data_IF_388022864985
#
_entry.id   IF_388022864985
#
_cell.length_a   1.000
_cell.length_b   1.000
_cell.length_c   1.000
_cell.angle_alpha   90.00
_cell.angle_beta   90.00
_cell.angle_gamma   90.00
#
_symmetry.space_group_name_H-M   'P 1'
#
loop_
_entity.id
_entity.type
_entity.pdbx_description
1 polymer ?
#
# COMPACT_ATOMS: atom_id res chain seq x y z
N UNK A 1 37.44 -29.38 2.98
CA UNK A 1 35.75 -29.58 2.61
C UNK A 1 35.19 -30.94 2.93
N UNK A 2 35.17 -31.42 4.32
CA UNK A 2 34.25 -32.37 4.68
C UNK A 2 32.61 -32.28 4.23
N UNK A 3 32.03 -33.14 3.62
CA UNK A 3 31.01 -33.41 3.04
C UNK A 3 30.09 -34.13 4.18
N UNK A 4 28.96 -34.40 4.35
CA UNK A 4 27.88 -35.30 4.46
C UNK A 4 26.77 -35.89 4.03
N UNK A 5 26.42 -36.70 4.11
CA UNK A 5 24.92 -37.61 3.61
C UNK A 5 24.45 -37.64 4.84
N UNK A 6 22.60 -37.76 4.87
CA UNK A 6 21.78 -37.92 5.81
C UNK A 6 20.62 -38.67 5.62
N UNK A 7 20.17 -39.01 6.10
CA UNK A 7 18.87 -39.78 6.13
C UNK A 7 18.17 -39.57 6.61
N UNK A 8 16.83 -39.06 6.35
CA UNK A 8 15.95 -38.42 7.57
C UNK A 8 14.41 -38.38 6.66
N UNK A 9 13.47 -38.31 7.88
CA UNK A 9 11.96 -38.10 7.99
C UNK A 9 11.26 -37.16 8.70
N UNK A 10 10.19 -37.25 8.40
CA UNK A 10 9.72 -35.96 9.01
C UNK A 10 9.02 -36.31 9.90
N UNK A 11 8.95 -36.05 11.15
CA UNK A 11 7.37 -36.47 12.22
C UNK A 11 6.41 -34.66 12.05
N UNK A 12 5.37 -35.15 11.58
CA UNK A 12 4.53 -34.13 10.91
C UNK A 12 4.08 -34.17 12.30
N UNK A 13 2.93 -32.73 12.73
CA UNK A 13 1.82 -32.21 13.93
C UNK A 13 0.42 -33.44 14.02
N UNK A 14 0.31 -34.11 12.28
CA UNK A 14 -1.00 -34.58 12.05
C UNK A 14 -0.64 -35.94 12.79
N UNK A 15 0.45 -36.55 12.75
CA UNK A 15 1.35 -38.44 13.30
C UNK A 15 1.41 -37.96 15.02
N UNK A 16 1.12 -36.94 15.38
CA UNK A 16 0.93 -36.48 17.53
C UNK A 16 -0.42 -36.56 17.83
N UNK A 17 -0.31 -38.02 18.60
CA UNK A 17 -1.41 -37.67 19.42
C UNK A 17 -1.12 -37.11 20.77
N UNK A 18 -1.94 -36.03 20.93
CA UNK A 18 -1.93 -35.68 22.34
C UNK A 18 -3.23 -36.21 23.38
N UNK A 19 -2.93 -35.83 24.46
CA UNK A 19 -3.47 -36.65 25.41
C UNK A 19 -5.15 -35.29 25.78
N UNK A 20 -5.94 -36.15 26.87
CA UNK A 20 -7.28 -35.34 26.52
C UNK A 20 -7.47 -34.14 26.71
N UNK A 21 -8.05 -33.55 26.23
CA UNK A 21 -8.39 -32.10 26.52
C UNK A 21 -8.74 -31.33 27.80
N UNK A 22 -8.15 -30.87 28.80
CA UNK A 22 -8.50 -30.47 30.00
C UNK A 22 -10.55 -29.73 30.14
N UNK A 23 -10.48 -30.21 31.05
CA UNK A 23 -11.72 -29.87 31.54
C UNK A 23 -12.23 -29.35 32.79
N UNK A 24 -13.10 -29.22 33.37
CA UNK A 24 -13.42 -28.27 34.81
C UNK A 24 -12.42 -27.74 35.22
N UNK A 25 -11.91 -28.39 36.25
CA UNK A 25 -10.52 -27.24 37.42
C UNK A 25 -9.16 -27.28 36.34
N UNK A 26 -9.08 -28.36 35.96
CA UNK A 26 -7.80 -28.36 35.19
C UNK A 26 -7.85 -27.31 33.74
N UNK A 27 -9.36 -27.18 32.85
CA UNK A 27 -8.68 -25.92 32.25
C UNK A 27 -8.63 -24.69 32.93
N UNK A 28 -9.49 -24.70 34.25
CA UNK A 28 -9.74 -23.49 34.76
C UNK A 28 -7.90 -22.94 35.28
N UNK A 29 -7.30 -24.25 35.64
CA UNK A 29 -5.69 -24.30 36.38
C UNK A 29 -5.20 -23.49 35.05
N UNK A 30 -5.12 -24.22 33.55
CA UNK A 30 -4.81 -23.57 32.66
C UNK A 30 -4.83 -22.46 32.07
N UNK A 31 -6.04 -21.87 32.12
CA UNK A 31 -6.53 -20.57 31.99
C UNK A 31 -5.80 -19.51 32.48
N UNK A 32 -5.60 -19.83 33.80
CA UNK A 32 -4.65 -18.93 35.02
C UNK A 32 -3.71 -18.45 34.57
N UNK A 33 -2.81 -19.85 33.44
CA UNK A 33 -1.22 -19.38 33.01
C UNK A 33 -1.25 -18.69 31.81
N UNK A 34 -2.73 -18.38 31.44
CA UNK A 34 -2.45 -18.20 30.18
C UNK A 34 -3.58 -16.98 29.63
N UNK A 35 -3.88 -16.34 31.17
CA UNK A 35 -4.92 -15.26 30.91
C UNK A 35 -4.96 -14.02 30.35
N UNK A 36 -3.16 -13.67 30.59
CA UNK A 36 -2.90 -12.41 30.33
C UNK A 36 -2.46 -12.10 28.33
N UNK A 37 -2.88 -13.39 27.53
CA UNK A 37 -3.33 -13.29 26.21
C UNK A 37 -5.14 -13.25 25.35
N UNK A 38 -5.68 -13.33 26.98
CA UNK A 38 -6.88 -12.74 26.86
C UNK A 38 -7.46 -11.51 27.60
N UNK A 39 -7.02 -10.60 26.90
CA UNK A 39 -7.57 -9.20 27.39
C UNK A 39 -9.05 -8.73 26.35
N UNK A 40 -10.10 -8.54 27.18
CA UNK A 40 -10.93 -7.33 26.30
C UNK A 40 -10.34 -6.24 26.30
N UNK A 41 -10.77 -5.46 25.23
CA UNK A 41 -9.97 -4.17 24.58
C UNK A 41 -11.05 -3.44 25.80
N UNK A 42 -11.00 -2.18 26.06
CA UNK A 42 -11.58 -0.93 26.07
C UNK A 42 -12.86 -1.01 25.44
N UNK A 43 -14.25 -0.57 25.61
CA UNK A 43 -15.68 -0.79 24.92
C UNK A 43 -15.85 0.79 25.15
N UNK A 44 -16.57 1.64 24.46
CA UNK A 44 -17.46 2.95 24.91
C UNK A 44 -18.56 3.05 24.36
N UNK A 45 -19.76 3.05 25.20
CA UNK A 45 -20.65 3.59 24.74
C UNK A 45 -21.45 4.85 24.28
N UNK A 46 -21.77 5.15 23.09
CA UNK A 46 -21.74 6.84 22.26
C UNK A 46 -23.32 6.80 21.99
N UNK A 47 -23.47 8.13 22.13
CA UNK A 47 -24.57 9.06 21.43
C UNK A 47 -24.48 9.76 20.67
N UNK A 48 -24.99 9.43 19.18
CA UNK A 48 -24.57 10.69 18.32
C UNK A 48 -25.41 11.57 17.97
N UNK A 49 -25.64 12.70 17.54
CA UNK A 49 -26.45 13.95 17.08
C UNK A 49 -25.99 13.79 16.08
N UNK A 50 -26.83 13.60 14.74
CA UNK A 50 -26.07 14.05 13.43
C UNK A 50 -26.95 15.23 12.80
N UNK A 51 -26.40 16.23 12.98
CA UNK A 51 -26.87 17.21 11.78
C UNK A 51 -26.35 16.87 10.10
N UNK A 52 -26.99 16.14 9.13
CA UNK A 52 -26.78 15.96 7.59
C UNK A 52 -27.53 17.37 6.83
N UNK A 53 -26.52 18.11 6.47
CA UNK A 53 -27.16 18.48 5.46
C UNK A 53 -27.30 18.08 3.92
N UNK A 54 -27.09 16.93 3.90
CA UNK A 54 -27.47 16.41 2.49
C UNK A 54 -29.11 15.76 3.08
N UNK A 55 -29.13 15.50 4.22
CA UNK A 55 -30.75 14.87 4.46
C UNK A 55 -31.78 16.33 4.58
N UNK A 56 -31.17 17.06 5.70
CA UNK A 56 -32.12 18.49 5.71
C UNK A 56 -32.44 18.86 4.40
N UNK A 57 -31.11 18.80 3.31
CA UNK A 57 -31.78 19.35 1.81
C UNK A 57 -32.86 18.79 1.14
N UNK A 58 -33.11 17.75 1.46
CA UNK A 58 -34.29 16.86 0.80
C UNK A 58 -35.74 17.65 1.52
N UNK A 59 -35.87 18.13 2.61
CA UNK A 59 -37.00 18.78 3.38
C UNK A 59 -37.09 20.29 2.92
N UNK A 60 -35.96 21.27 2.50
CA UNK A 60 -35.73 22.14 1.91
C UNK A 60 -36.13 22.38 0.46
N UNK A 61 -37.36 23.08 0.19
CA UNK A 61 -37.91 23.52 -1.03
C UNK A 61 -37.32 24.90 -1.68
N UNK A 62 -35.93 25.00 -2.68
CA UNK A 62 -35.77 26.65 -3.21
C UNK A 62 -36.94 27.45 -3.74
N UNK A 63 -36.62 28.50 -3.95
CA UNK A 63 -37.99 29.43 -4.64
C UNK A 63 -37.49 29.19 -6.12
N UNK A 64 -38.46 29.01 -6.82
CA UNK A 64 -38.83 28.97 -8.31
C UNK A 64 -37.39 29.85 -9.50
N UNK A 65 -38.12 30.91 -8.73
CA UNK A 65 -37.26 32.55 -9.21
C UNK A 65 -35.97 32.52 -8.78
N UNK A 66 -35.30 32.09 -7.93
CA UNK A 66 -34.21 31.62 -7.74
C UNK A 66 -33.23 30.82 -8.14
N UNK A 67 -33.69 29.80 -8.59
CA UNK A 67 -33.70 28.70 -9.51
C UNK A 67 -33.46 28.66 -10.49
N UNK A 68 -34.34 29.56 -11.28
CA UNK A 68 -34.25 30.37 -13.03
C UNK A 68 -33.06 31.13 -12.77
N UNK A 69 -32.71 32.25 -11.54
CA UNK A 69 -31.58 33.20 -12.11
C UNK A 69 -30.91 32.44 -12.12
N UNK A 70 -30.46 31.41 -11.07
CA UNK A 70 -29.18 30.49 -10.65
C UNK A 70 -28.95 29.87 -12.24
N UNK A 71 -30.04 29.17 -12.97
CA UNK A 71 -29.62 28.78 -13.89
C UNK A 71 -29.32 29.78 -14.92
N UNK A 72 -29.77 31.29 -15.85
CA UNK A 72 -28.99 32.37 -16.15
C UNK A 72 -27.72 32.52 -15.79
N UNK A 73 -27.42 32.70 -14.48
CA UNK A 73 -25.82 33.00 -13.99
C UNK A 73 -24.86 32.23 -14.25
N UNK A 74 -25.32 30.82 -14.32
CA UNK A 74 -24.68 28.97 -14.58
C UNK A 74 -24.33 28.82 -15.74
N UNK A 75 -25.63 28.92 -16.79
CA UNK A 75 -25.79 28.53 -17.83
C UNK A 75 -24.49 28.14 -19.21
N UNK A 76 -23.75 28.79 -18.79
CA UNK A 76 -22.36 28.53 -19.74
C UNK A 76 -21.72 27.10 -18.98
N UNK A 77 -21.78 26.64 -17.59
CA UNK A 77 -21.05 26.11 -16.93
C UNK A 77 -22.06 24.40 -17.63
N UNK A 78 -22.89 24.68 -18.08
CA UNK A 78 -24.01 23.12 -18.42
C UNK A 78 -23.75 22.97 -20.15
N UNK A 79 -23.23 24.31 -20.59
CA UNK A 79 -23.27 24.34 -22.46
C UNK A 79 -21.70 23.70 -22.65
N UNK A 80 -21.79 22.80 -23.84
CA UNK A 80 -20.93 22.61 -24.61
C UNK A 80 -20.92 23.13 -25.82
N UNK A 81 -19.88 24.01 -26.45
CA UNK A 81 -19.67 24.33 -27.65
C UNK A 81 -19.68 22.93 -28.65
N UNK A 82 -19.91 23.61 -29.96
CA UNK A 82 -19.37 22.36 -30.62
C UNK A 82 -17.53 22.77 -30.72
N UNK A 83 -17.23 21.81 -31.13
CA UNK A 83 -16.05 21.24 -31.34
C UNK A 83 -15.62 20.68 -32.86
N UNK A 84 -14.38 21.11 -33.09
CA UNK A 84 -13.76 20.69 -34.15
C UNK A 84 -12.39 20.11 -35.01
N UNK A 85 -12.00 18.82 -34.90
CA UNK A 85 -10.86 18.72 -35.34
C UNK A 85 -10.34 19.18 -36.67
N UNK A 86 -9.20 20.41 -36.32
CA UNK A 86 -8.66 21.07 -37.35
C UNK A 86 -7.64 20.74 -38.32
N UNK A 87 -7.09 20.96 -39.19
CA UNK A 87 -5.70 20.38 -40.03
C UNK A 87 -5.48 21.41 -41.12
N UNK A 88 -4.53 21.63 -41.05
CA UNK A 88 -3.99 22.79 -41.97
C UNK A 88 -2.85 22.15 -42.99
N UNK A 89 -2.91 23.08 -44.21
CA UNK A 89 -1.55 22.99 -45.05
C UNK A 89 -0.59 23.78 -45.29
N UNK A 90 -0.08 24.65 -45.03
CA UNK A 90 0.50 25.75 -45.42
C UNK A 90 1.29 25.81 -46.97
N UNK A 91 0.74 26.64 -47.89
CA UNK A 91 1.63 27.44 -49.14
C UNK A 91 1.97 28.57 -49.16
N UNK A 92 3.18 28.83 -50.18
CA UNK A 92 3.82 29.56 -50.18
C UNK A 92 3.26 31.21 -50.74
N UNK A 93 1.84 30.91 -51.52
CA UNK A 93 1.48 31.99 -52.31
C UNK A 93 -0.06 31.39 -52.56
N UNK A 94 -0.77 32.21 -52.95
CA UNK A 94 -2.45 32.04 -53.33
C UNK A 94 -2.09 30.97 -54.38
N UNK A 95 -1.49 31.15 -55.67
CA UNK A 95 -1.29 30.64 -56.85
C UNK A 95 -1.25 29.20 -56.62
N UNK A 96 -0.19 28.91 -55.51
CA UNK A 96 0.22 27.22 -55.01
C UNK A 96 -1.04 26.85 -54.64
N UNK A 97 -1.45 27.35 -53.49
CA UNK A 97 -2.66 26.90 -52.70
C UNK A 97 -3.81 26.50 -53.54
N UNK A 98 -3.94 27.37 -54.52
CA UNK A 98 -5.43 27.33 -55.47
C UNK A 98 -5.19 26.21 -56.19
N UNK A 99 -3.63 26.25 -56.95
CA UNK A 99 -3.31 24.59 -57.69
C UNK A 99 -4.03 23.43 -56.94
N UNK A 100 -3.31 23.29 -55.53
CA UNK A 100 -3.90 22.43 -54.39
C UNK A 100 -5.33 22.50 -54.52
N UNK A 101 -6.04 22.94 -54.39
CA UNK A 101 -7.40 23.29 -54.15
C UNK A 101 -8.05 22.50 -55.21
N UNK A 102 -7.67 22.91 -56.39
CA UNK A 102 -8.31 22.36 -58.04
C UNK A 102 -7.60 20.97 -58.00
N UNK A 103 -7.07 20.30 -57.40
CA UNK A 103 -6.70 19.12 -57.15
C UNK A 103 -7.80 18.15 -56.48
N UNK A 104 -8.07 19.01 -54.84
CA UNK A 104 -9.06 18.14 -54.29
C UNK A 104 -10.49 17.96 -54.91
N UNK A 105 -10.88 19.08 -55.81
CA UNK A 105 -12.21 19.20 -56.90
C UNK A 105 -11.59 17.91 -57.49
N UNK A 106 -10.97 17.85 -58.34
CA UNK A 106 -10.52 16.39 -58.83
C UNK A 106 -10.62 14.91 -58.02
N UNK A 107 -10.50 14.87 -56.76
CA UNK A 107 -10.68 13.74 -56.00
C UNK A 107 -9.03 13.18 -54.98
N UNK A 108 -8.24 14.08 -54.87
CA UNK A 108 -6.77 14.11 -54.57
C UNK A 108 -7.36 14.84 -52.78
N UNK A 109 -6.79 14.02 -51.95
CA UNK A 109 -7.35 13.90 -50.38
C UNK A 109 -6.70 14.86 -49.69
N UNK A 110 -6.66 15.23 -48.67
CA UNK A 110 -6.32 16.05 -47.90
C UNK A 110 -4.60 15.53 -47.35
N UNK A 111 -5.17 14.04 -47.19
CA UNK A 111 -3.32 13.07 -46.60
C UNK A 111 -2.71 13.34 -48.13
N UNK A 112 -3.09 13.31 -49.79
CA UNK A 112 -1.93 13.07 -50.36
C UNK A 112 -1.67 14.14 -51.22
N UNK A 113 -2.42 15.50 -50.54
CA UNK A 113 -1.57 16.83 -50.71
C UNK A 113 -0.45 17.03 -49.54
N UNK A 114 -0.71 16.24 -48.32
CA UNK A 114 0.58 16.49 -47.43
C UNK A 114 1.03 16.08 -47.89
N UNK A 115 1.07 14.82 -48.45
CA UNK A 115 2.05 13.39 -48.60
C UNK A 115 3.11 14.48 -49.93
N UNK A 116 2.27 15.02 -50.68
CA UNK A 116 3.15 16.02 -52.12
C UNK A 116 4.05 17.29 -51.41
N UNK A 117 3.80 17.19 -49.90
CA UNK A 117 4.68 18.31 -49.45
C UNK A 117 6.16 17.58 -48.43
N UNK A 118 5.64 16.02 -48.29
CA UNK A 118 6.92 15.27 -47.43
C UNK A 118 5.93 16.03 -45.86
N UNK A 119 4.90 16.20 -45.59
CA UNK A 119 4.32 16.46 -44.36
C UNK A 119 3.25 15.21 -43.53
N UNK A 120 3.78 15.03 -42.51
CA UNK A 120 2.67 13.44 -41.91
C UNK A 120 1.75 14.37 -41.58
N UNK A 121 0.10 13.30 -41.28
CA UNK A 121 -0.95 14.21 -41.38
C UNK A 121 -0.46 14.60 -39.63
N UNK A 122 -0.15 14.12 -38.46
CA UNK A 122 0.28 14.49 -37.41
C UNK A 122 0.58 15.62 -37.07
N UNK A 123 1.78 16.10 -38.16
CA UNK A 123 2.43 17.66 -38.56
C UNK A 123 1.29 18.57 -38.56
N UNK A 124 0.51 18.57 -39.04
CA UNK A 124 -0.84 19.06 -39.97
C UNK A 124 -1.95 19.52 -39.03
N UNK A 125 -1.84 18.62 -38.23
CA UNK A 125 -2.77 18.31 -36.86
C UNK A 125 -3.06 19.57 -35.81
N UNK A 126 -3.83 20.63 -36.39
CA UNK A 126 -3.87 21.69 -34.93
C UNK A 126 -4.07 21.00 -33.72
N UNK A 127 -5.21 20.30 -33.77
CA UNK A 127 -6.08 19.75 -32.61
C UNK A 127 -7.58 20.04 -32.78
N UNK A 128 -8.47 20.18 -31.79
CA UNK A 128 -10.08 20.24 -31.53
C UNK A 128 -10.01 21.84 -30.62
N UNK A 129 -10.76 22.26 -31.69
CA UNK A 129 -11.18 24.01 -30.86
C UNK A 129 -12.53 24.25 -31.07
N UNK A 130 -13.24 24.93 -30.02
CA UNK A 130 -14.10 25.68 -30.68
C UNK A 130 -13.57 26.81 -31.21
N UNK A 131 -15.01 27.30 -31.71
CA UNK A 131 -15.07 28.45 -32.14
C UNK A 131 -14.38 30.00 -31.73
N UNK A 132 -14.76 29.86 -30.93
CA UNK A 132 -13.87 30.70 -30.13
C UNK A 132 -12.47 30.64 -29.54
N UNK A 133 -12.18 29.38 -29.41
CA UNK A 133 -10.55 28.98 -28.77
C UNK A 133 -9.66 29.23 -30.10
N UNK A 134 -10.05 29.46 -31.20
CA UNK A 134 -9.13 29.69 -32.71
C UNK A 134 -8.31 31.16 -32.69
N UNK A 135 -7.20 31.56 -32.78
CA UNK A 135 -6.60 32.90 -32.58
C UNK A 135 -7.24 33.42 -34.13
N UNK A 136 -7.40 32.60 -34.67
CA UNK A 136 -7.41 33.73 -36.62
C UNK A 136 -9.14 33.85 -36.57
N UNK A 137 -9.27 34.72 -36.29
CA UNK A 137 -11.09 34.73 -36.66
C UNK A 137 -11.78 34.17 -38.40
N UNK A 138 -10.72 34.34 -39.43
CA UNK A 138 -11.48 33.74 -41.08
C UNK A 138 -11.02 32.95 -41.07
N UNK A 139 -9.61 32.02 -39.90
CA UNK A 139 -9.71 30.44 -40.28
C UNK A 139 -10.70 29.73 -39.37
N UNK A 140 -11.69 30.34 -38.00
CA UNK A 140 -12.75 29.61 -37.59
C UNK A 140 -14.02 29.99 -38.19
N UNK A 141 -14.13 31.01 -38.75
CA UNK A 141 -15.35 31.13 -39.85
C UNK A 141 -15.29 30.17 -40.72
N UNK A 142 -13.66 29.94 -42.11
CA UNK A 142 -14.16 29.27 -42.83
C UNK A 142 -14.25 27.23 -42.53
N UNK A 143 -13.43 26.92 -40.78
CA UNK A 143 -13.40 25.95 -40.48
C UNK A 143 -14.70 25.42 -39.51
N UNK A 144 -15.41 26.50 -39.44
CA UNK A 144 -16.89 26.12 -38.83
C UNK A 144 -17.84 26.00 -40.01
N UNK A 145 -17.57 26.69 -41.16
CA UNK A 145 -18.60 26.59 -42.30
C UNK A 145 -18.25 25.05 -43.25
N UNK A 146 -17.28 24.76 -42.89
CA UNK A 146 -16.51 23.43 -43.77
C UNK A 146 -17.61 22.29 -43.32
N UNK A 147 -17.74 21.35 -44.30
CA UNK A 147 -18.56 19.75 -44.04
C UNK A 147 -16.79 19.12 -43.60
N UNK A 148 -17.23 18.00 -42.79
CA UNK A 148 -16.48 16.69 -42.53
C UNK A 148 -15.87 16.46 -43.62
N UNK A 149 -14.19 16.23 -43.87
CA UNK A 149 -13.63 15.65 -44.96
C UNK A 149 -13.52 16.37 -45.72
N UNK A 150 -13.94 17.63 -45.68
CA UNK A 150 -13.49 18.80 -47.17
C UNK A 150 -12.33 19.72 -46.64
N UNK A 151 -11.82 19.77 -48.06
CA UNK A 151 -11.21 21.00 -48.13
C UNK A 151 -11.45 21.85 -48.44
N UNK A 152 -11.09 23.20 -47.45
CA UNK A 152 -11.31 24.70 -47.35
C UNK A 152 -11.35 25.05 -48.72
N UNK A 153 -11.18 26.54 -49.46
CA UNK A 153 -10.89 26.91 -50.28
C UNK A 153 -9.57 27.72 -49.55
N UNK A 154 -8.45 28.14 -50.40
CA UNK A 154 -7.16 29.12 -49.87
C UNK A 154 -7.39 30.58 -48.79
N UNK A 155 -7.10 29.95 -47.76
CA UNK A 155 -7.00 30.95 -46.49
C UNK A 155 -6.05 32.23 -46.66
N UNK A 156 -6.01 33.33 -47.05
CA UNK A 156 -4.94 34.20 -45.88
C UNK A 156 -5.51 34.44 -44.70
N UNK A 157 -4.15 33.38 -43.67
CA UNK A 157 -4.09 33.99 -42.38
C UNK A 157 -3.33 35.12 -41.57
N UNK A 158 -2.95 35.81 -42.31
CA UNK A 158 -1.78 36.35 -42.63
C UNK A 158 -0.19 36.06 -41.97
N UNK A 159 -0.16 34.71 -41.60
CA UNK A 159 1.14 34.21 -41.59
C UNK A 159 1.41 33.09 -42.64
N UNK A 160 0.72 33.02 -43.41
CA UNK A 160 0.77 32.15 -45.06
C UNK A 160 -1.17 31.74 -45.26
N UNK A 161 -0.87 31.55 -46.57
CA UNK A 161 -1.83 30.99 -47.12
C UNK A 161 -2.17 29.38 -46.74
N UNK A 162 -3.26 28.27 -46.02
CA UNK A 162 -3.86 27.82 -45.83
C UNK A 162 -4.45 27.21 -46.83
N UNK A 163 -4.26 25.70 -46.30
CA UNK A 163 -6.10 24.79 -46.84
C UNK A 163 -6.38 24.27 -45.56
N UNK A 164 -7.45 24.00 -45.41
CA UNK A 164 -7.83 23.56 -43.99
C UNK A 164 -8.08 22.28 -44.31
N UNK A 165 -8.36 21.34 -43.42
CA UNK A 165 -9.73 20.66 -43.69
C UNK A 165 -10.10 19.96 -41.73
N UNK A 166 -11.49 19.82 -41.91
CA UNK A 166 -11.67 19.10 -40.51
C UNK A 166 -12.71 17.84 -40.53
N UNK A 167 -11.78 17.18 -39.80
CA UNK A 167 -11.50 15.26 -39.89
C UNK A 167 -12.47 14.59 -38.86
N UNK A 168 -13.61 15.60 -37.80
CA UNK A 168 -14.07 15.72 -36.89
C UNK A 168 -15.31 17.02 -36.40
N UNK A 169 -16.21 16.42 -36.18
CA UNK A 169 -17.41 17.35 -35.60
C UNK A 169 -18.26 17.33 -34.49
N UNK A 170 -17.61 17.35 -33.05
CA UNK A 170 -18.58 17.18 -32.18
C UNK A 170 -19.63 18.22 -31.86
N UNK A 171 -20.87 17.89 -31.95
CA UNK A 171 -22.12 18.94 -32.02
C UNK A 171 -21.72 20.19 -30.56
N UNK A 172 -22.45 20.86 -30.24
CA UNK A 172 -23.05 21.11 -29.21
C UNK A 172 -24.06 21.14 -28.58
N UNK A 173 -23.57 20.81 -26.81
CA UNK A 173 -24.48 20.65 -26.37
C UNK A 173 -24.98 21.01 -25.48
N UNK A 174 -26.18 21.75 -25.59
CA UNK A 174 -26.94 23.34 -25.00
C UNK A 174 -28.34 22.74 -24.06
N UNK A 175 -28.02 22.75 -22.75
CA UNK A 175 -28.94 22.26 -21.64
C UNK A 175 -29.62 23.23 -21.14
N UNK A 176 -31.23 23.11 -21.93
CA UNK A 176 -32.37 23.84 -21.45
C UNK A 176 -32.24 23.53 -19.70
N UNK A 177 -32.92 24.98 -19.41
CA UNK A 177 -33.40 24.54 -17.54
C UNK A 177 -34.12 23.85 -17.55
N UNK A 178 -35.03 22.96 -17.87
CA UNK A 178 -35.40 21.90 -17.81
C UNK A 178 -34.74 20.67 -17.63
N UNK A 179 -33.61 20.86 -18.52
CA UNK A 179 -32.79 19.70 -18.65
C UNK A 179 -31.90 19.55 -16.92
N UNK A 180 -31.67 20.71 -16.40
CA UNK A 180 -30.56 20.78 -15.72
C UNK A 180 -31.64 21.31 -14.24
N UNK A 181 -32.74 21.34 -13.94
CA UNK A 181 -33.63 22.02 -12.99
C UNK A 181 -33.09 21.85 -11.76
N UNK A 182 -33.34 20.10 -12.05
CA UNK A 182 -33.58 19.47 -10.52
C UNK A 182 -31.87 19.47 -9.85
N UNK A 183 -30.21 19.46 -10.81
CA UNK A 183 -29.64 19.64 -10.64
C UNK A 183 -29.05 21.32 -9.60
N UNK A 184 -29.81 22.23 -10.12
CA UNK A 184 -30.03 23.30 -9.80
C UNK A 184 -30.78 23.78 -8.32
N UNK A 185 -31.93 23.06 -8.21
CA UNK A 185 -32.44 22.64 -6.76
C UNK A 185 -31.69 21.98 -5.56
N UNK A 186 -31.04 20.56 -6.44
CA UNK A 186 -30.40 19.68 -5.59
C UNK A 186 -29.29 20.46 -4.62
N UNK A 187 -28.41 21.45 -5.67
CA UNK A 187 -27.65 22.24 -5.27
C UNK A 187 -27.56 23.85 -4.56
N UNK A 188 -28.84 23.90 -4.59
CA UNK A 188 -29.68 25.14 -3.95
C UNK A 188 -30.35 25.20 -2.79
N UNK A 189 -30.77 23.55 -2.40
CA UNK A 189 -31.24 23.13 -1.13
C UNK A 189 -30.25 22.80 -0.69
N UNK A 190 -29.09 22.18 -0.66
CA UNK A 190 -28.10 22.01 0.20
C UNK A 190 -27.49 22.72 0.48
N UNK A 191 -27.40 24.39 -0.72
CA UNK A 191 -26.53 25.16 0.01
C UNK A 191 -27.36 26.18 0.95
N UNK A 192 -28.90 25.97 0.99
CA UNK A 192 -30.04 26.54 2.09
C UNK A 192 -29.24 25.79 3.33
N UNK A 193 -29.43 24.61 3.25
CA UNK A 193 -29.26 23.14 4.12
C UNK A 193 -28.06 23.56 4.74
N UNK A 194 -26.89 23.95 4.29
CA UNK A 194 -25.84 24.25 5.27
C UNK A 194 -26.02 25.71 5.95
N UNK A 195 -26.55 26.86 5.32
CA UNK A 195 -26.91 27.66 5.81
C UNK A 195 -28.00 27.73 6.98
N UNK A 196 -29.11 26.80 7.00
CA UNK A 196 -29.99 26.34 8.15
C UNK A 196 -28.67 25.52 9.77
N UNK A 197 -27.71 24.56 8.85
CA UNK A 197 -26.86 23.91 9.78
C UNK A 197 -26.70 24.89 11.16
N UNK A 198 -26.19 26.19 10.66
CA UNK A 198 -25.64 27.34 11.49
C UNK A 198 -27.05 27.85 12.82
N UNK A 199 -27.72 27.73 12.24
CA UNK A 199 -29.27 28.64 13.61
C UNK A 199 -29.57 26.75 14.12
N UNK A 200 -29.55 25.52 13.35
CA UNK A 200 -30.06 24.59 14.79
C UNK A 200 -28.87 24.40 15.57
N UNK A 201 -27.35 24.60 15.17
CA UNK A 201 -26.24 24.48 15.79
C UNK A 201 -26.54 25.09 17.16
N UNK A 202 -27.29 26.38 17.15
CA UNK A 202 -27.33 27.52 18.59
C UNK A 202 -28.70 26.75 18.94
N UNK A 203 -29.59 26.23 18.58
CA UNK A 203 -30.99 25.36 19.27
C UNK A 203 -30.21 24.41 20.14
N UNK A 204 -29.46 23.19 19.25
CA UNK A 204 -29.34 22.37 19.57
C UNK A 204 -28.45 22.40 20.92
N UNK A 205 -27.39 23.71 21.02
CA UNK A 205 -26.36 23.72 22.13
C UNK A 205 -27.01 24.68 23.46
N UNK A 206 -28.28 25.49 23.12
CA UNK A 206 -29.20 26.08 24.07
C UNK A 206 -29.92 24.93 24.60
N UNK A 207 -30.44 23.37 24.13
CA UNK A 207 -31.32 22.59 24.57
C UNK A 207 -30.01 21.93 25.33
N UNK A 208 -28.73 21.33 25.09
CA UNK A 208 -28.01 20.59 25.85
C UNK A 208 -27.22 21.75 26.99
N UNK A 209 -27.35 22.77 27.01
CA UNK A 209 -26.94 23.89 27.84
C UNK A 209 -28.19 23.81 28.61
N UNK A 210 -29.15 23.89 28.28
CA UNK A 210 -30.45 23.67 29.22
C UNK A 210 -30.69 22.42 30.12
N UNK A 211 -29.67 20.95 29.61
CA UNK A 211 -29.67 19.94 30.23
C UNK A 211 -30.53 19.07 29.48
N UNK A 212 -31.00 19.16 28.22
CA UNK A 212 -31.43 18.07 27.23
C UNK A 212 -30.53 17.10 27.27
N UNK A 213 -30.98 16.40 27.33
CA UNK A 213 -30.58 14.50 26.47
C UNK A 213 -30.66 14.55 25.42
N UNK A 214 -29.76 13.75 24.46
CA UNK A 214 -29.61 14.33 22.79
C UNK A 214 -31.05 13.20 22.57
N UNK A 215 -31.35 12.61 23.18
CA UNK A 215 -33.14 12.04 22.85
C UNK A 215 -33.88 13.22 22.97
N UNK A 216 -33.90 13.75 24.12
CA UNK A 216 -34.97 14.93 23.36
C UNK A 216 -34.61 15.94 22.82
N UNK A 217 -33.21 16.63 22.36
CA UNK A 217 -32.78 17.39 21.61
C UNK A 217 -33.10 16.75 20.33
N UNK A 218 -33.15 15.49 19.75
CA UNK A 218 -33.32 14.80 18.23
C UNK A 218 -34.78 15.17 18.68
N UNK A 219 -35.23 14.76 19.14
CA UNK A 219 -37.06 14.76 18.98
C UNK A 219 -37.71 15.94 18.96
N UNK A 220 -37.44 16.64 19.60
CA UNK A 220 -37.48 17.80 19.47
C UNK A 220 -37.39 18.87 18.39
N UNK A 221 -36.09 18.49 17.85
CA UNK A 221 -35.38 19.52 16.58
C UNK A 221 -35.45 18.46 15.18
N UNK A 222 -35.91 17.35 15.24
CA UNK A 222 -35.94 16.72 14.08
C UNK A 222 -34.76 16.05 14.01
N UNK A 223 -33.93 15.83 14.70
CA UNK A 223 -32.31 15.47 14.32
C UNK A 223 -32.43 13.87 14.50
N UNK A 224 -31.36 13.53 13.58
CA UNK A 224 -31.00 11.98 14.17
C UNK A 224 -30.22 11.71 15.14
N UNK A 225 -30.37 10.47 15.83
CA UNK A 225 -29.77 10.46 17.09
C UNK A 225 -29.44 8.25 16.40
N UNK A 226 -27.94 8.57 16.86
CA UNK A 226 -27.30 7.05 16.97
C UNK A 226 -27.36 6.22 17.85
N UNK A 227 -26.96 5.00 18.59
CA UNK A 227 -27.11 5.11 19.93
C UNK A 227 -26.06 3.71 19.63
N UNK A 228 -25.37 3.67 20.42
CA UNK A 228 -23.56 2.51 20.19
C UNK A 228 -23.68 2.24 21.35
N UNK A 229 -24.53 1.04 21.74
CA UNK A 229 -23.85 0.55 22.99
C UNK A 229 -22.60 -0.12 23.32
N UNK A 230 -21.47 -0.14 22.37
CA UNK A 230 -20.45 -0.95 22.99
C UNK A 230 -19.60 -0.63 21.22
N UNK A 231 -18.23 0.52 21.35
CA UNK A 231 -17.92 0.82 20.19
C UNK A 231 -16.38 0.05 20.83
N UNK A 232 -15.16 -1.06 20.40
CA UNK A 232 -13.61 -0.54 20.61
C UNK A 232 -13.10 0.38 19.58
N UNK A 233 -11.57 0.57 19.79
CA UNK A 233 -10.80 1.65 19.10
C UNK A 233 -10.75 1.24 17.49
N UNK A 234 -11.12 -0.36 17.23
CA UNK A 234 -11.16 -0.85 16.27
C UNK A 234 -12.33 -0.65 15.52
N UNK A 235 -13.41 0.32 15.95
CA UNK A 235 -15.08 0.42 15.78
C UNK A 235 -15.28 -1.17 15.75
N UNK A 236 -15.11 -2.29 16.89
CA UNK A 236 -15.99 -3.49 16.31
C UNK A 236 -17.21 -3.08 18.00
N UNK A 237 -18.22 -3.76 18.02
CA UNK A 237 -18.94 -3.95 18.89
C UNK A 237 -18.12 -5.04 19.96
N UNK A 238 -19.03 -5.53 21.08
CA UNK A 238 -18.42 -6.72 22.39
C UNK A 238 -18.33 -8.32 21.63
N UNK A 239 -19.00 -8.05 20.60
CA UNK A 239 -19.77 -9.50 19.92
C UNK A 239 -18.19 -9.38 18.74
N UNK A 240 -17.37 -8.46 18.49
CA UNK A 240 -16.63 -8.53 17.21
C UNK A 240 -16.90 -8.01 16.08
N UNK A 241 -18.49 -7.83 15.93
CA UNK A 241 -19.27 -7.11 15.12
C UNK A 241 -18.41 -5.81 14.57
N UNK A 242 -18.45 -5.26 13.16
CA UNK A 242 -17.88 -3.71 12.76
C UNK A 242 -19.44 -3.23 13.16
N UNK A 243 -18.93 -2.35 13.74
CA UNK A 243 -19.71 -1.00 13.85
C UNK A 243 -19.64 0.74 13.07
N UNK A 244 -21.05 1.04 12.58
CA UNK A 244 -20.58 1.50 11.56
C UNK A 244 -20.72 3.37 12.41
N UNK A 245 -20.01 4.42 12.18
CA UNK A 245 -19.74 5.50 12.70
C UNK A 245 -19.88 6.52 11.79
N UNK A 246 -20.53 7.63 11.60
CA UNK A 246 -20.09 8.73 10.89
C UNK A 246 -18.57 9.05 10.22
N UNK A 247 -18.27 8.99 9.51
CA UNK A 247 -16.71 9.55 8.67
C UNK A 247 -16.23 10.87 9.07
N UNK A 248 -16.51 11.38 9.75
CA UNK A 248 -16.05 12.53 10.34
C UNK A 248 -14.31 12.50 11.20
N UNK A 249 -13.41 13.83 10.49
CA UNK A 249 -12.17 13.44 11.01
C UNK A 249 -12.26 13.74 13.03
N UNK A 250 -10.95 12.72 13.02
CA UNK A 250 -11.03 12.72 14.92
C UNK A 250 -12.51 12.07 15.93
N UNK A 251 -13.68 11.87 15.05
CA UNK A 251 -14.48 11.59 15.71
C UNK A 251 -14.37 10.33 16.61
N UNK A 252 -13.30 9.36 16.16
CA UNK A 252 -13.17 8.23 16.48
C UNK A 252 -12.14 8.29 17.98
N UNK A 253 -11.26 9.14 17.03
CA UNK A 253 -9.96 9.83 18.69
C UNK A 253 -10.92 10.18 19.69
N UNK A 254 -11.58 11.61 19.31
CA UNK A 254 -12.21 12.10 19.92
C UNK A 254 -13.47 11.47 21.16
N UNK A 255 -14.21 9.79 20.79
CA UNK A 255 -14.48 9.43 21.41
C UNK A 255 -13.96 8.63 22.64
N UNK A 256 -12.73 8.03 22.24
CA UNK A 256 -11.60 7.47 22.85
C UNK A 256 -10.99 8.27 23.88
N UNK A 257 -11.39 9.73 23.63
CA UNK A 257 -10.65 10.40 24.38
C UNK A 257 -11.38 11.26 25.62
N UNK A 258 -12.67 11.15 25.63
CA UNK A 258 -13.07 11.81 26.24
C UNK A 258 -14.05 11.09 27.63
N UNK A 259 -14.60 11.57 28.58
CA UNK A 259 -15.23 11.32 30.12
C UNK A 259 -16.44 10.65 29.73
N UNK A 260 -16.75 10.06 30.30
CA UNK A 260 -18.55 9.73 30.45
C UNK A 260 -18.80 11.13 30.93
N UNK A 261 -20.13 10.79 29.94
CA UNK A 261 -21.42 12.20 30.09
C UNK A 261 -20.55 13.80 29.90
N UNK A 262 -19.74 13.87 29.62
CA UNK A 262 -18.78 15.21 29.01
C UNK A 262 -19.59 15.63 28.01
N UNK A 263 -19.89 16.35 27.91
CA UNK A 263 -20.35 17.40 27.19
C UNK A 263 -19.26 18.12 25.83
N UNK A 264 -19.31 17.46 24.76
CA UNK A 264 -18.05 17.05 23.98
C UNK A 264 -18.05 18.61 23.11
N UNK A 265 -17.25 19.36 22.33
CA UNK A 265 -17.29 20.61 21.22
C UNK A 265 -18.08 19.73 20.14
N UNK A 266 -19.09 20.16 19.30
CA UNK A 266 -19.15 19.30 17.79
C UNK A 266 -18.20 19.50 17.04
N UNK A 267 -18.19 18.48 16.30
CA UNK A 267 -17.24 17.92 15.06
C UNK A 267 -17.90 18.30 13.41
N UNK A 268 -17.17 18.99 12.64
CA UNK A 268 -17.89 19.83 11.30
C UNK A 268 -17.48 18.09 10.15
N UNK A 269 -18.48 17.94 9.46
CA UNK A 269 -18.25 17.08 8.66
C UNK A 269 -18.14 17.55 7.24
N UNK A 270 -17.44 16.54 6.62
CA UNK A 270 -16.94 16.82 5.10
C UNK A 270 -18.22 17.44 4.62
N UNK A 271 -19.63 16.87 4.58
CA UNK A 271 -20.28 17.63 4.03
C UNK A 271 -21.10 19.20 4.13
N UNK A 272 -20.64 19.68 5.55
CA UNK A 272 -21.37 21.12 6.22
C UNK A 272 -22.15 20.78 7.27
N UNK A 273 -22.06 19.68 7.72
CA UNK A 273 -22.78 19.20 8.84
C UNK A 273 -22.14 19.22 10.25
N UNK A 274 -23.07 18.79 11.17
CA UNK A 274 -22.10 18.73 12.34
C UNK A 274 -22.19 17.74 13.24
N UNK A 275 -21.89 17.57 14.07
CA UNK A 275 -21.84 15.80 14.73
C UNK A 275 -21.22 16.43 16.72
N UNK A 276 -22.24 16.27 17.08
CA UNK A 276 -22.14 15.81 18.78
C UNK A 276 -22.19 14.61 18.99
N UNK A 277 -20.90 14.34 20.07
CA UNK A 277 -21.16 12.88 20.92
C UNK A 277 -21.29 12.82 22.25
N UNK A 278 -21.80 11.81 22.91
CA UNK A 278 -21.66 11.93 24.19
C UNK A 278 -21.15 10.18 24.36
N UNK A 279 -20.31 10.26 25.56
CA UNK A 279 -20.02 8.80 25.62
C UNK A 279 -20.87 8.73 27.02
N UNK A 280 -21.50 7.63 27.22
CA UNK A 280 -22.15 7.26 28.23
C UNK A 280 -22.18 6.43 28.77
N UNK A 281 -21.31 5.20 28.74
CA UNK A 281 -20.31 4.27 29.20
C UNK A 281 -19.42 3.76 28.82
N UNK A 282 -18.66 3.23 29.69
CA UNK A 282 -17.27 2.61 29.29
C UNK A 282 -16.65 1.77 30.26
N UNK A 283 -16.38 0.58 29.44
CA UNK A 283 -16.44 -1.24 30.12
C UNK A 283 -14.49 -1.39 29.67
N UNK A 284 -14.30 -0.22 30.89
CA UNK A 284 -12.85 -0.83 31.26
C UNK A 284 -12.37 -1.98 30.26
N UNK A 285 -10.67 -2.30 29.94
CA UNK A 285 -9.99 -3.17 30.01
C UNK A 285 -9.88 -4.52 31.01
N UNK A 286 -9.67 -5.46 30.71
CA UNK A 286 -10.54 -6.40 31.37
C UNK A 286 -10.06 -7.98 31.09
N UNK A 287 -9.55 -8.79 31.88
CA UNK A 287 -9.15 -10.23 31.43
C UNK A 287 -10.68 -11.03 31.07
N UNK A 288 -10.32 -11.49 29.42
CA UNK A 288 -11.95 -12.30 29.18
C UNK A 288 -11.92 -13.35 30.19
N UNK A 289 -13.39 -13.62 30.72
CA UNK A 289 -13.70 -15.12 31.62
C UNK A 289 -13.46 -16.01 30.79
N UNK A 290 -13.05 -17.42 31.59
CA UNK A 290 -12.55 -18.39 30.38
C UNK A 290 -13.95 -18.52 29.85
N UNK A 291 -15.66 -18.45 30.33
CA UNK A 291 -16.85 -18.82 29.80
C UNK A 291 -16.90 -17.76 28.60
N UNK A 292 -15.48 -16.66 28.20
CA UNK A 292 -16.12 -16.33 27.18
C UNK A 292 -14.70 -16.56 25.99
N UNK A 293 -14.04 -17.26 26.35
CA UNK A 293 -12.52 -17.45 25.81
C UNK A 293 -12.48 -19.44 25.73
N UNK A 294 -13.56 -19.76 26.04
CA UNK A 294 -13.30 -21.02 26.25
C UNK A 294 -12.56 -21.99 24.97
N UNK A 295 -13.40 -21.74 23.92
CA UNK A 295 -12.66 -22.40 22.86
C UNK A 295 -11.36 -22.14 22.55
N UNK A 296 -11.02 -20.63 22.96
CA UNK A 296 -9.70 -19.97 22.03
C UNK A 296 -8.99 -20.84 23.29
N UNK A 297 -9.05 -20.27 24.42
CA UNK A 297 -7.74 -21.39 25.63
C UNK A 297 -7.97 -23.19 25.19
N UNK A 298 -9.20 -23.43 24.96
CA UNK A 298 -9.01 -25.06 24.76
C UNK A 298 -8.10 -25.61 23.20
N UNK A 299 -8.45 -24.76 22.34
CA UNK A 299 -7.43 -25.09 21.25
C UNK A 299 -5.67 -24.13 21.46
N UNK A 300 -5.57 -23.14 22.18
CA UNK A 300 -4.36 -22.72 22.75
C UNK A 300 -3.95 -23.66 23.30
N UNK A 301 -4.58 -24.72 24.32
CA UNK A 301 -3.87 -25.63 24.90
C UNK A 301 -3.38 -26.84 23.98
N UNK A 302 -4.30 -27.23 23.25
CA UNK A 302 -4.13 -27.93 22.23
C UNK A 302 -2.96 -27.85 21.18
N UNK A 303 -2.67 -26.84 20.98
CA UNK A 303 -1.73 -26.49 19.54
C UNK A 303 -0.55 -26.39 20.54
N UNK A 304 -0.38 -25.86 22.15
CA UNK A 304 0.63 -26.36 22.65
C UNK A 304 1.33 -27.58 23.19
N UNK A 305 0.39 -28.22 23.50
CA UNK A 305 0.29 -30.26 23.93
C UNK A 305 0.95 -30.26 23.02
N UNK A 306 0.49 -30.26 21.42
CA UNK A 306 0.73 -30.78 20.10
C UNK A 306 2.38 -30.07 20.09
N UNK A 307 2.62 -29.17 19.78
CA UNK A 307 4.03 -28.69 19.58
C UNK A 307 4.91 -29.22 20.91
N UNK A 308 4.47 -29.50 22.20
CA UNK A 308 5.10 -30.24 23.21
C UNK A 308 5.84 -31.72 22.87
N UNK A 309 4.97 -32.36 22.81
CA UNK A 309 4.72 -33.83 22.01
C UNK A 309 5.05 -33.88 20.84
N UNK A 310 5.33 -33.02 20.27
CA UNK A 310 5.91 -33.03 18.80
C UNK A 310 7.55 -33.19 18.28
N UNK A 311 7.91 -32.10 19.38
CA UNK A 311 9.23 -31.92 20.02
C UNK A 311 9.81 -33.16 21.18
N UNK A 312 9.08 -33.38 21.68
CA UNK A 312 9.39 -34.83 22.50
C UNK A 312 9.22 -36.34 21.88
N UNK A 313 8.54 -36.24 20.59
CA UNK A 313 8.67 -37.28 19.85
C UNK A 313 10.11 -37.05 19.06
N UNK A 314 10.35 -36.32 18.74
CA UNK A 314 11.49 -36.19 17.60
C UNK A 314 12.76 -36.24 18.43
N UNK A 315 12.48 -35.65 19.61
CA UNK A 315 13.86 -36.16 20.50
C UNK A 315 14.00 -37.86 20.93
N UNK A 316 12.62 -38.22 21.57
CA UNK A 316 12.81 -39.61 21.66
C UNK A 316 13.49 -40.29 20.24
N UNK A 317 12.82 -40.04 19.69
CA UNK A 317 13.16 -41.17 17.84
C UNK A 317 14.69 -40.89 17.41
N UNK A 318 15.78 -39.52 18.22
CA UNK A 318 17.03 -39.10 17.92
C UNK A 318 18.11 -39.70 18.90
N UNK A 319 17.20 -39.87 20.47
CA UNK A 319 17.98 -40.77 21.27
C UNK A 319 18.06 -42.34 21.09
N UNK A 320 16.55 -42.69 20.61
CA UNK A 320 16.35 -44.33 20.50
C UNK A 320 17.68 -44.85 19.37
N UNK A 321 17.65 -43.60 17.97
CA UNK A 321 18.71 -44.07 16.99
C UNK A 321 18.18 -45.62 16.62
N UNK A 322 19.32 -46.44 16.05
CA UNK A 322 18.76 -47.95 15.35
C UNK A 322 18.59 -47.30 14.36
N UNK A 323 17.77 -48.71 13.34
CA UNK A 323 17.49 -48.67 12.05
C UNK A 323 15.95 -47.36 11.91
N UNK A 324 16.45 -46.84 10.79
CA UNK A 324 15.59 -45.47 10.08
C UNK A 324 14.18 -46.26 10.14
N UNK A 325 14.37 -47.04 9.01
CA UNK A 325 12.92 -47.89 8.69
C UNK A 325 12.28 -47.55 9.94
N UNK A 326 12.97 -48.42 10.53
CA UNK A 326 11.88 -48.98 12.24
C UNK A 326 11.31 -47.41 12.87
N UNK A 327 12.38 -46.64 13.28
CA UNK A 327 11.98 -45.18 13.49
C UNK A 327 10.52 -44.41 12.84
N UNK A 328 10.70 -44.68 11.27
CA UNK A 328 10.03 -43.69 10.74
C UNK A 328 8.78 -44.38 10.37
N UNK A 329 8.54 -45.74 10.52
CA UNK A 329 7.05 -46.59 10.11
C UNK A 329 5.98 -45.98 10.94
N UNK A 330 5.68 -45.63 11.65
CA UNK A 330 4.78 -44.60 12.34
C UNK A 330 4.53 -43.42 11.94
N UNK A 331 5.40 -42.81 11.58
CA UNK A 331 5.10 -41.23 10.69
C UNK A 331 4.74 -40.93 9.29
N UNK A 332 4.89 -41.79 8.82
CA UNK A 332 5.06 -42.39 7.17
C UNK A 332 5.16 -40.51 6.27
N UNK A 333 6.89 -39.93 6.32
CA UNK A 333 7.49 -39.99 4.99
C UNK A 333 7.74 -41.16 4.97
N UNK A 334 8.12 -41.15 3.51
CA UNK A 334 9.53 -41.98 2.96
C UNK A 334 10.29 -41.15 3.54
N UNK A 335 11.42 -42.45 3.95
CA UNK A 335 12.96 -41.85 4.01
C UNK A 335 13.39 -41.02 3.07
N UNK A 336 13.94 -39.91 3.25
CA UNK A 336 14.91 -39.38 2.24
C UNK A 336 16.18 -39.09 2.39
N UNK A 337 17.44 -39.54 0.84
CA UNK A 337 18.45 -39.10 1.35
C UNK A 337 19.22 -37.84 1.20
N UNK A 338 20.05 -37.26 1.66
CA UNK A 338 20.47 -35.95 0.94
C UNK A 338 21.66 -36.19 -0.09
N UNK A 339 21.84 -35.28 -0.82
CA UNK A 339 23.09 -35.03 -1.64
C UNK A 339 24.21 -34.46 -0.32
N UNK A 340 25.41 -34.37 -0.95
CA UNK A 340 26.53 -34.29 -0.23
C UNK A 340 26.23 -32.91 0.09
N UNK A 341 26.40 -32.49 1.54
CA UNK A 341 26.32 -31.27 2.29
C UNK A 341 27.17 -31.28 3.00
N UNK A 342 27.52 -29.85 3.08
CA UNK A 342 29.00 -28.75 3.35
C UNK A 342 28.11 -28.26 4.94
N UNK A 343 29.28 -27.91 5.29
CA UNK A 343 28.52 -26.48 6.58
C UNK A 343 27.99 -25.38 6.04
N UNK A 344 28.63 -24.83 4.63
CA UNK A 344 27.89 -23.63 4.06
C UNK A 344 26.68 -23.92 2.97
N UNK A 345 26.51 -24.61 2.83
CA UNK A 345 25.57 -25.13 1.64
C UNK A 345 24.35 -24.18 1.88
N UNK A 346 23.25 -23.88 0.86
CA UNK A 346 22.56 -23.40 0.90
C UNK A 346 21.59 -24.95 0.21
N UNK A 347 20.83 -25.06 1.21
CA UNK A 347 19.68 -26.25 0.28
C UNK A 347 18.06 -26.03 0.43
N UNK A 348 17.71 -26.00 -0.12
CA UNK A 348 16.35 -26.25 -0.29
C UNK A 348 15.33 -27.24 0.40
N UNK A 349 15.92 -28.04 0.96
CA UNK A 349 14.97 -29.39 2.22
C UNK A 349 15.89 -28.58 3.63
N UNK A 350 17.06 -28.57 3.64
CA UNK A 350 17.51 -27.92 5.21
C UNK A 350 17.98 -26.65 5.42
N UNK A 351 17.09 -26.51 6.58
CA UNK A 351 17.80 -25.04 6.91
C UNK A 351 19.15 -24.89 7.37
N UNK A 352 19.58 -23.70 7.31
CA UNK A 352 21.51 -23.77 8.11
C UNK A 352 21.51 -24.17 9.43
N UNK A 353 20.72 -24.20 9.66
CA UNK A 353 20.70 -24.92 11.36
C UNK A 353 20.23 -26.30 11.61
N UNK A 354 19.78 -26.46 10.31
CA UNK A 354 19.58 -28.25 10.23
C UNK A 354 21.06 -28.81 9.90
N UNK A 355 21.94 -27.90 8.83
CA UNK A 355 22.99 -28.60 8.40
C UNK A 355 24.10 -28.44 9.58
N UNK A 356 23.87 -27.26 10.19
CA UNK A 356 24.49 -27.08 11.50
C UNK A 356 24.56 -28.20 12.53
N UNK A 357 23.72 -28.79 12.96
CA UNK A 357 22.92 -29.56 13.50
C UNK A 357 23.37 -31.30 13.30
N UNK A 358 23.67 -31.22 11.98
CA UNK A 358 23.91 -32.57 11.31
C UNK A 358 25.32 -32.66 11.47
N UNK A 359 26.14 -31.79 11.56
CA UNK A 359 27.32 -31.22 11.52
C UNK A 359 28.08 -31.27 12.70
N UNK A 360 27.21 -31.57 13.98
CA UNK A 360 27.42 -31.82 15.25
C UNK A 360 27.29 -33.08 15.60
N UNK A 361 26.46 -33.98 14.91
CA UNK A 361 26.67 -35.32 15.14
C UNK A 361 27.93 -36.35 14.69
N UNK A 362 28.30 -37.74 14.95
CA UNK A 362 29.01 -38.50 14.34
C UNK A 362 28.42 -39.46 13.48
N UNK A 363 28.47 -40.14 12.71
CA UNK A 363 28.52 -41.35 11.51
C UNK A 363 27.42 -41.90 12.49
N UNK A 364 26.05 -42.13 12.23
CA UNK A 364 25.56 -43.20 12.47
C UNK A 364 24.28 -42.78 13.23
N UNK A 365 24.58 -41.59 14.15
CA UNK A 365 24.10 -41.13 15.25
C UNK A 365 22.41 -40.24 14.49
N UNK A 366 22.07 -39.63 15.21
CA UNK A 366 20.88 -38.95 15.31
C UNK A 366 20.67 -37.15 15.69
N UNK A 367 19.93 -36.33 14.90
CA UNK A 367 19.61 -35.39 15.67
C UNK A 367 18.20 -34.90 14.91
N UNK A 368 17.59 -33.64 15.38
CA UNK A 368 16.61 -33.11 15.30
C UNK A 368 16.54 -32.05 14.84
N UNK A 369 15.76 -31.32 14.07
CA UNK A 369 15.30 -29.80 14.35
C UNK A 369 13.90 -29.27 13.74
N UNK A 370 13.36 -28.68 13.88
CA UNK A 370 12.48 -27.82 13.86
C UNK A 370 11.92 -27.42 11.94
N UNK A 371 10.72 -27.87 11.23
CA UNK A 371 10.96 -28.08 9.90
C UNK A 371 9.24 -27.47 9.62
N UNK A 372 8.86 -27.24 8.47
CA UNK A 372 7.22 -27.31 8.15
C UNK A 372 7.46 -28.22 6.63
N UNK A 373 6.43 -28.85 6.80
CA UNK A 373 6.33 -29.87 5.26
C UNK A 373 4.66 -29.45 5.19
N UNK A 374 4.52 -29.29 4.01
CA UNK A 374 3.26 -28.84 3.58
C UNK A 374 2.62 -27.55 4.50
N UNK A 375 2.85 -26.77 4.50
CA UNK A 375 2.56 -26.11 5.85
C UNK A 375 2.03 -25.98 7.02
N UNK A 376 2.35 -27.52 7.67
CA UNK A 376 1.94 -28.30 8.59
C UNK A 376 3.32 -27.94 9.47
N UNK A 377 3.61 -27.35 11.01
CA UNK A 377 4.79 -28.07 11.35
C UNK A 377 5.10 -29.27 11.45
N UNK A 378 6.52 -29.67 12.12
CA UNK A 378 6.98 -31.21 11.49
C UNK A 378 8.58 -30.42 12.39
N UNK A 379 9.05 -31.97 12.94
CA UNK A 379 10.56 -32.09 13.35
C UNK A 379 10.92 -32.97 12.20
N UNK A 380 12.07 -32.71 11.78
CA UNK A 380 13.22 -33.18 10.81
C UNK A 380 13.97 -34.21 11.58
N UNK A 381 13.60 -35.36 11.55
CA UNK A 381 14.69 -36.63 12.15
C UNK A 381 15.74 -37.06 11.07
N UNK A 382 16.78 -36.48 11.28
CA UNK A 382 18.04 -37.05 10.54
C UNK A 382 19.02 -38.24 11.27
N UNK A 383 19.44 -38.78 10.46
CA UNK A 383 20.58 -39.80 10.81
C UNK A 383 21.77 -39.62 9.72
N UNK A 384 22.93 -39.26 10.68
CA UNK A 384 24.08 -38.85 9.77
C UNK A 384 24.73 -40.39 9.25
N UNK A 385 24.60 -40.37 7.64
CA UNK A 385 24.95 -41.39 7.04
C UNK A 385 26.10 -41.88 6.52
N UNK A 386 26.94 -41.07 6.35
CA UNK A 386 27.98 -41.03 5.54
C UNK A 386 29.23 -39.28 5.54
N UNK A 387 30.45 -39.57 5.85
CA UNK A 387 31.19 -38.45 6.18
C UNK A 387 31.97 -38.71 5.30
N UNK A 388 31.98 -37.75 4.01
CA UNK A 388 33.09 -37.66 3.04
C UNK A 388 34.39 -36.96 3.31
N UNK A 389 35.60 -37.48 3.40
CA UNK A 389 36.70 -36.40 3.50
C UNK A 389 37.28 -35.66 2.37
N UNK A 390 37.37 -35.02 2.50
CA UNK A 390 37.77 -33.75 1.28
C UNK A 390 38.86 -34.33 -0.08
N UNK A 391 38.89 -34.39 -0.87
CA UNK A 391 39.87 -34.77 -1.93
C UNK A 391 41.20 -34.21 -2.06
N UNK A 392 42.33 -34.82 -1.74
CA UNK A 392 43.83 -34.62 -1.68
C UNK A 392 43.71 -33.12 -2.82
N UNK A 393 43.63 -33.82 -3.81
CA UNK A 393 43.93 -31.92 -4.79
C UNK A 393 43.01 -31.01 -4.41
N UNK A 394 41.77 -31.41 -3.89
CA UNK A 394 41.21 -29.65 -2.93
C UNK A 394 41.85 -29.43 -1.85
N UNK A 395 42.68 -30.04 -1.39
CA UNK A 395 43.46 -29.95 -0.50
C UNK A 395 44.71 -29.07 -0.86
N UNK A 396 45.61 -29.03 -1.47
CA UNK A 396 46.58 -28.62 -2.57
C UNK A 396 45.99 -27.30 -3.11
N UNK A 397 45.22 -27.57 -4.03
CA UNK A 397 44.48 -26.14 -4.20
C UNK A 397 44.13 -25.25 -3.20
N UNK A 398 43.56 -25.48 -2.03
CA UNK A 398 43.25 -24.51 -0.80
C UNK A 398 44.68 -24.10 -0.31
N UNK A 399 45.49 -24.74 -0.29
CA UNK A 399 46.71 -24.91 0.48
C UNK A 399 47.98 -23.60 -0.58
N UNK A 400 47.40 -23.85 -2.16
CA UNK A 400 48.11 -22.95 -3.44
C UNK A 400 47.39 -21.19 -3.22
N UNK A 401 45.75 -21.06 -3.07
CA UNK A 401 45.49 -20.14 -2.77
C UNK A 401 46.05 -19.48 -1.60
N UNK A 402 46.01 -20.18 -0.83
CA UNK A 402 46.40 -19.55 0.65
C UNK A 402 47.57 -18.78 0.58
N UNK A 403 48.71 -19.60 0.21
CA UNK A 403 50.32 -19.26 -0.23
C UNK A 403 50.39 -18.15 -1.35
N UNK A 404 49.19 -18.70 -2.67
CA UNK A 404 49.48 -16.72 -3.23
C UNK A 404 48.50 -15.64 -2.98
N UNK A 405 47.95 -16.07 -1.79
CA UNK A 405 47.03 -14.65 -1.08
C UNK A 405 48.26 -13.93 0.39
N UNK A 406 48.82 -15.22 0.69
CA UNK A 406 49.67 -14.54 1.66
C UNK A 406 51.33 -14.01 1.43
N UNK A 407 51.81 -14.35 -0.12
CA UNK A 407 52.90 -13.89 -0.39
C UNK A 407 53.17 -12.97 -0.42
N UNK A 408 52.39 -11.75 -1.22
CA UNK A 408 52.35 -10.50 -1.09
C UNK A 408 52.45 -9.37 -0.12
N UNK A 409 51.49 -10.02 0.92
CA UNK A 409 51.79 -9.29 2.42
C UNK A 409 53.12 -10.13 3.29
N UNK A 410 53.74 -10.64 3.27
CA UNK A 410 54.43 -10.73 3.98
C UNK A 410 55.91 -10.13 3.38
N UNK A 411 55.96 -10.04 2.07
CA UNK A 411 56.88 -9.53 1.45
C UNK A 411 56.87 -7.96 1.62
N UNK A 412 56.02 -7.44 1.45
CA UNK A 412 55.30 -5.53 1.96
C UNK A 412 55.72 -5.66 3.74
N UNK A 413 55.64 -6.28 4.21
CA UNK A 413 55.71 -6.19 5.79
C UNK A 413 57.30 -6.43 6.33
N UNK A 414 58.38 -7.50 5.24
CA UNK A 414 59.57 -7.47 5.26
C UNK A 414 60.52 -6.44 4.69
N UNK A 415 59.11 -5.87 3.99
CA UNK A 415 59.89 -4.71 3.62
C UNK A 415 59.79 -3.25 4.40
N UNK A 416 58.76 -3.11 5.15
CA UNK A 416 58.54 -1.93 5.93
C UNK A 416 59.02 -2.24 7.23
N UNK A 417 59.33 -3.32 7.69
CA UNK A 417 60.29 -3.73 8.67
C UNK A 417 62.03 -3.58 8.55
N UNK A 418 62.21 -3.47 7.28
CA UNK A 418 64.28 -3.70 6.99
C UNK A 418 64.30 -2.25 7.04
N UNK A 419 62.82 -1.04 6.36
CA UNK A 419 63.18 -0.26 6.27
C UNK A 419 62.86 1.37 7.36
N UNK A 420 61.94 -0.05 8.44
CA UNK A 420 61.71 1.22 9.36
C UNK A 420 63.23 1.03 10.66
N UNK A 421 63.87 -0.23 10.49
CA UNK A 421 64.63 -1.06 11.23
C UNK A 421 65.91 0.39 9.91
N UNK A 422 66.26 0.37 9.21
CA UNK A 422 67.13 1.33 8.97
C UNK A 422 67.04 2.92 9.38
N UNK A 423 65.41 3.07 9.52
CA UNK A 423 65.19 4.90 9.58
C UNK A 423 66.34 4.83 11.27
N UNK A 424 65.89 4.11 12.23
CA UNK A 424 66.41 3.70 13.68
C UNK A 424 68.33 3.98 13.55
N UNK A 425 68.07 2.86 12.55
CA UNK A 425 70.36 2.52 12.86
C UNK A 425 71.02 3.91 12.45
N UNK A 426 70.43 4.11 10.77
CA UNK A 426 71.13 5.41 10.27
C UNK A 426 70.59 6.49 10.67
N UNK A 427 69.54 6.80 11.28
CA UNK A 427 68.67 8.35 11.69
C UNK A 427 68.58 9.09 10.35
N UNK A 428 67.30 9.50 10.61
CA UNK A 428 66.72 10.10 9.56
C UNK A 428 66.69 11.84 9.70
N UNK A 429 67.84 12.69 8.75
CA UNK A 429 67.49 13.74 8.91
C UNK A 429 66.93 14.56 7.93
N UNK A 430 65.79 14.94 7.92
CA UNK A 430 65.03 15.64 7.12
C UNK A 430 65.79 17.40 7.03
N UNK A 431 65.98 17.50 6.02
CA UNK A 431 66.99 18.89 5.40
C UNK A 431 65.37 20.08 5.65
N UNK A 432 65.00 20.43 6.46
CA UNK A 432 63.89 21.40 6.57
C UNK A 432 64.01 22.64 5.98
N UNK A 433 65.47 23.12 5.65
CA UNK A 433 65.47 24.54 4.58
C UNK A 433 65.44 24.63 3.37
N UNK A 434 65.18 22.96 3.37
CA UNK A 434 65.42 22.61 1.51
C UNK A 434 63.99 22.57 1.41
N UNK A 435 63.26 21.99 2.09
CA UNK A 435 62.03 22.10 2.48
C UNK A 435 60.94 23.19 2.88
N UNK A 436 61.36 24.01 3.34
CA UNK A 436 61.27 25.74 3.50
C UNK A 436 61.19 26.62 2.44
N UNK A 437 62.64 26.24 1.54
CA UNK A 437 62.59 27.04 0.08
C UNK A 437 61.52 26.14 -0.98
N UNK A 438 61.06 24.90 -0.81
CA UNK A 438 60.25 24.44 -2.00
C UNK A 438 58.85 24.92 -1.85
N UNK A 439 58.68 25.28 -0.23
CA UNK A 439 56.80 25.15 -0.14
C UNK A 439 57.29 26.95 0.48
N UNK A 440 57.95 27.58 0.15
CA UNK A 440 57.90 29.39 0.19
C UNK A 440 57.45 30.01 1.47
N UNK A 441 57.51 29.68 2.87
CA UNK A 441 56.99 30.80 3.84
C UNK A 441 58.79 31.35 4.38
N UNK A 442 58.21 32.52 4.13
CA UNK A 442 59.53 33.45 4.70
C UNK A 442 59.38 33.71 5.94
N UNK A 443 60.36 33.30 7.15
CA UNK A 443 59.65 33.74 8.70
C UNK A 443 60.09 34.64 8.93
N UNK A 444 59.03 35.18 9.72
CA UNK A 444 58.13 36.38 10.61
C UNK A 444 59.00 36.73 12.03
N UNK A 445 59.97 37.85 12.15
CA UNK A 445 60.77 37.71 13.62
C UNK A 445 59.81 38.11 14.94
#
# INVERSE_FOLDING_TARGET
>A
NEQRIAEYFHVKQSAIKIGNIPAGEALVTYYKTVIGQFAAPEYRGVELLHLDPVKLAKTIKPNATEVKELYELSKDSYNRAETREISQIIYPNMEAAQAAYEQSLKGTTFAELLAEQNIDVANATLGVFAKDGLPNKKMADVVFDLDINKISMPVDIGLGIVLLSVSNITPADIKTFDDVKQIIEDKESLRLAIDKIYELRDDVEDEIASGATFKEVADKLSIDLTIISTLNNQLQDIEGGKVSIPAVNGLAQSIFTSEIDLDNDPLDTISGGLIWFRVVNIIETRDKKLTEVKDDVTALWQSTETDKALLAKAKELSKKGGDIDALSNTFADAIKTTTELKRGDLNVDFSAQAIKALFSVKQGEYTYIAGNVNDEKSYIVMQLKEIIAPNNQDVDNINNQIRQAMAPNLAATLIESYVENNKQVYGTAINQPLIDRIVGEQPQY
#
